data_IF_713084823903
#
_entry.id   IF_713084823903
#
_cell.length_a   1.000
_cell.length_b   1.000
_cell.length_c   1.000
_cell.angle_alpha   90.00
_cell.angle_beta   90.00
_cell.angle_gamma   90.00
#
_symmetry.space_group_name_H-M   'P 1'
#
loop_
_entity.id
_entity.type
_entity.pdbx_description
1 polymer ?
#
# COMPACT_ATOMS: atom_id res chain seq x y z
N UNK A 1 -26.83 6.86 -2.81
CA UNK A 1 -25.66 6.28 -3.57
C UNK A 1 -24.36 6.14 -2.42
N UNK A 2 -24.20 5.02 -1.79
CA UNK A 2 -23.18 4.87 -0.54
C UNK A 2 -22.04 4.81 -1.61
N UNK A 3 -20.75 5.66 -1.72
CA UNK A 3 -19.79 5.71 -2.34
C UNK A 3 -19.35 4.50 -1.57
N UNK A 4 -18.87 3.12 -2.55
CA UNK A 4 -17.86 2.09 -2.23
C UNK A 4 -16.56 2.14 -2.10
N UNK A 5 -15.63 2.67 -0.96
CA UNK A 5 -14.13 2.68 -1.35
C UNK A 5 -13.52 1.52 -0.85
N UNK A 6 -12.65 0.94 -1.67
CA UNK A 6 -11.89 -0.38 -1.51
C UNK A 6 -10.23 0.56 -1.10
N UNK A 7 -9.98 -0.38 0.22
CA UNK A 7 -8.60 -0.51 1.25
C UNK A 7 -7.84 -1.57 0.74
N UNK A 8 -6.70 -1.29 0.64
CA UNK A 8 -5.67 -2.50 0.59
C UNK A 8 -5.24 -2.49 2.11
N UNK A 9 -5.28 -4.19 1.97
CA UNK A 9 -5.18 -4.24 3.54
C UNK A 9 -3.82 -5.77 4.01
N UNK A 10 -3.58 -5.87 2.55
CA UNK A 10 -2.65 -6.65 2.46
C UNK A 10 -1.58 -6.18 2.67
N UNK A 11 -0.43 -7.44 2.79
CA UNK A 11 1.04 -6.84 3.20
C UNK A 11 1.40 -6.59 1.90
N UNK A 12 2.93 -5.25 1.88
CA UNK A 12 3.68 -4.75 1.10
C UNK A 12 4.28 -5.10 1.05
N UNK A 13 5.79 -6.21 0.60
CA UNK A 13 6.46 -6.94 0.93
C UNK A 13 7.86 -5.84 -0.17
N UNK A 14 9.01 -5.70 -0.08
CA UNK A 14 10.09 -4.87 -0.62
C UNK A 14 10.60 -6.36 -1.53
N UNK A 15 10.91 -5.86 -2.25
CA UNK A 15 12.34 -6.12 -3.39
C UNK A 15 13.18 -7.62 -2.53
N UNK A 16 13.57 -7.68 -1.66
CA UNK A 16 14.88 -8.26 -0.81
C UNK A 16 13.25 -9.38 -0.14
N UNK A 17 12.71 -9.20 0.36
CA UNK A 17 11.37 -10.40 0.91
C UNK A 17 11.01 -11.28 -0.45
N UNK A 18 10.22 -10.18 -1.20
CA UNK A 18 9.64 -11.23 -2.61
C UNK A 18 10.74 -12.20 -3.31
N UNK A 19 11.76 -11.78 -3.43
CA UNK A 19 12.60 -12.69 -4.08
C UNK A 19 13.80 -13.86 -2.98
N UNK A 20 13.76 -13.55 -1.51
CA UNK A 20 13.99 -14.47 -0.44
C UNK A 20 12.44 -15.55 -0.40
N UNK A 21 11.45 -14.88 -0.53
CA UNK A 21 10.54 -16.13 -0.88
C UNK A 21 10.14 -17.10 -2.02
N UNK A 22 11.27 -16.85 -3.65
CA UNK A 22 11.38 -17.08 -4.56
C UNK A 22 10.23 -16.93 -5.48
N UNK A 23 10.35 -16.10 -5.23
CA UNK A 23 9.68 -15.06 -6.63
C UNK A 23 7.94 -15.68 -6.39
N UNK A 24 7.20 -15.51 -5.78
CA UNK A 24 5.71 -16.05 -5.67
C UNK A 24 5.23 -15.94 -6.75
N UNK A 25 4.16 -16.47 -7.09
CA UNK A 25 3.36 -16.42 -8.18
C UNK A 25 2.05 -15.58 -6.93
N UNK A 26 1.28 -14.79 -7.72
CA UNK A 26 0.22 -13.72 -7.41
C UNK A 26 0.67 -12.82 -6.53
N UNK A 27 1.73 -12.06 -7.46
CA UNK A 27 2.02 -10.71 -6.25
C UNK A 27 2.60 -9.56 -7.81
N UNK A 28 1.64 -8.76 -7.69
CA UNK A 28 2.35 -7.64 -8.58
C UNK A 28 3.19 -6.37 -7.73
N UNK A 29 4.24 -6.05 -8.98
CA UNK A 29 5.35 -5.11 -8.92
C UNK A 29 4.52 -3.56 -8.71
N UNK A 30 4.31 -2.84 -7.54
CA UNK A 30 3.96 -1.12 -7.55
C UNK A 30 5.10 -0.76 -7.92
N UNK A 31 4.44 0.30 -9.05
CA UNK A 31 5.50 1.59 -9.71
C UNK A 31 4.99 2.93 -9.02
N UNK A 32 5.86 3.27 -7.92
CA UNK A 32 5.50 4.42 -7.31
C UNK A 32 6.63 5.82 -8.11
N UNK A 33 7.53 5.34 -8.07
CA UNK A 33 8.75 6.27 -8.84
C UNK A 33 9.97 5.86 -9.34
N UNK A 34 10.03 5.84 -10.59
CA UNK A 34 11.22 5.43 -11.51
C UNK A 34 12.62 5.32 -10.87
N UNK A 35 12.68 6.42 -9.87
CA UNK A 35 14.25 6.70 -9.13
C UNK A 35 14.33 5.44 -8.09
N UNK A 36 13.26 5.35 -7.47
CA UNK A 36 13.48 4.16 -6.32
C UNK A 36 14.51 3.16 -6.17
N UNK A 37 15.88 2.54 -5.68
CA UNK A 37 16.72 1.81 -5.43
C UNK A 37 15.86 0.45 -5.16
N UNK A 38 14.76 0.18 -4.36
CA UNK A 38 13.76 -0.56 -4.26
C UNK A 38 12.26 -0.86 -5.30
N UNK A 39 12.23 -1.96 -5.24
CA UNK A 39 11.05 -2.36 -5.48
C UNK A 39 10.04 -2.62 -4.51
N UNK A 40 8.77 -2.80 -4.64
CA UNK A 40 7.23 -3.03 -3.67
C UNK A 40 6.87 -3.66 -4.70
N UNK A 41 6.04 -5.02 -4.07
CA UNK A 41 5.28 -5.96 -4.28
C UNK A 41 3.56 -6.14 -3.71
N UNK A 42 2.80 -6.04 -3.91
CA UNK A 42 1.31 -6.52 -3.04
C UNK A 42 0.99 -7.72 -3.59
N UNK A 43 0.03 -8.94 -2.85
CA UNK A 43 -0.80 -9.62 -2.88
C UNK A 43 -1.75 -9.31 -3.64
N UNK A 44 -2.21 -10.05 -4.85
CA UNK A 44 -3.53 -9.32 -5.56
C UNK A 44 -4.60 -10.78 -5.22
N UNK A 45 -4.85 -11.05 -3.65
CA UNK A 45 -6.09 -12.09 -3.67
C UNK A 45 -7.04 -11.04 -3.40
N UNK A 46 -8.18 -11.27 -3.43
CA UNK A 46 -9.46 -10.57 -2.55
C UNK A 46 -9.67 -10.52 -1.42
N UNK A 47 -8.96 -11.38 -0.57
CA UNK A 47 -8.90 -10.94 1.10
C UNK A 47 -8.05 -9.90 1.79
N UNK A 48 -7.24 -9.36 0.40
CA UNK A 48 -5.89 -8.50 0.76
C UNK A 48 -7.10 -6.92 0.33
N UNK A 49 -8.22 -6.95 -0.19
CA UNK A 49 -9.43 -5.78 -0.53
C UNK A 49 -10.23 -5.95 0.75
N UNK A 50 -10.61 -4.90 1.10
CA UNK A 50 -11.77 -5.01 1.97
C UNK A 50 -12.43 -3.00 1.53
N UNK A 51 -13.86 -3.42 1.16
CA UNK A 51 -14.92 -2.29 1.30
C UNK A 51 -14.79 -1.51 2.81
N UNK A 52 -14.42 0.04 2.75
CA UNK A 52 -14.92 0.68 3.49
C UNK A 52 -15.65 2.10 3.61
N UNK A 53 -16.59 2.36 4.81
CA UNK A 53 -17.74 3.37 4.46
C UNK A 53 -16.67 5.10 4.41
N UNK A 54 -17.27 6.10 4.13
CA UNK A 54 -16.45 7.41 3.66
C UNK A 54 -15.62 7.72 5.17
N UNK A 55 -16.86 7.36 6.21
CA UNK A 55 -16.30 7.89 7.41
C UNK A 55 -14.93 6.87 8.33
N UNK A 56 -15.08 5.45 7.59
CA UNK A 56 -13.58 4.81 7.74
C UNK A 56 -12.38 5.41 7.08
N UNK A 57 -12.68 5.55 5.44
CA UNK A 57 -11.92 5.89 4.82
C UNK A 57 -11.28 7.33 4.97
N UNK A 58 -11.83 8.08 5.68
CA UNK A 58 -11.09 9.68 6.24
C UNK A 58 -10.82 9.45 7.62
N UNK A 59 -10.88 8.56 8.53
CA UNK A 59 -10.06 7.96 9.32
C UNK A 59 -8.64 7.53 9.44
N UNK A 60 -8.96 6.45 8.18
CA UNK A 60 -7.51 5.60 7.94
C UNK A 60 -6.49 7.11 6.79
N UNK A 61 -6.94 7.32 5.74
CA UNK A 61 -6.71 8.10 5.45
C UNK A 61 -5.78 9.16 6.66
N UNK A 62 -6.42 9.29 7.44
CA UNK A 62 -6.16 10.52 8.28
C UNK A 62 -4.81 9.80 9.29
N UNK A 63 -4.81 8.30 9.34
CA UNK A 63 -4.03 7.61 10.42
C UNK A 63 -2.90 7.45 9.26
N UNK A 64 -2.85 6.98 8.50
CA UNK A 64 -1.35 6.83 7.44
C UNK A 64 -0.66 7.84 7.16
N UNK A 65 -1.38 9.01 6.57
CA UNK A 65 -1.02 10.33 6.71
C UNK A 65 -0.27 10.40 7.81
N UNK A 66 -0.67 10.25 9.49
CA UNK A 66 0.40 10.28 10.80
C UNK A 66 1.40 9.85 10.70
N UNK A 67 1.61 8.10 9.95
CA UNK A 67 2.51 7.18 9.89
C UNK A 67 3.69 7.75 8.98
N UNK A 68 3.30 8.33 7.60
CA UNK A 68 3.69 8.56 6.92
C UNK A 68 4.67 9.33 7.25
N UNK A 69 4.43 10.19 7.84
CA UNK A 69 5.12 11.71 8.74
C UNK A 69 6.22 11.27 9.38
N UNK A 70 6.41 10.01 10.02
CA UNK A 70 7.28 9.40 10.30
C UNK A 70 8.35 9.13 9.98
N UNK A 71 7.99 8.54 8.63
CA UNK A 71 9.24 7.72 7.95
C UNK A 71 9.96 8.97 6.62
N UNK A 72 11.63 8.75 6.84
CA UNK A 72 11.91 9.36 5.74
C UNK A 72 11.87 8.64 4.09
N UNK A 73 12.01 9.48 3.14
CA UNK A 73 11.62 9.37 1.67
C UNK A 73 12.95 8.27 1.33
N UNK A 74 14.05 8.02 2.10
CA UNK A 74 14.72 7.06 1.82
C UNK A 74 14.37 5.59 2.80
N UNK A 75 13.51 5.28 2.99
CA UNK A 75 12.60 4.16 4.11
C UNK A 75 11.68 3.81 2.81
N UNK A 76 11.85 2.46 2.60
CA UNK A 76 10.94 1.68 1.89
C UNK A 76 9.49 2.06 2.09
N UNK A 77 8.86 2.05 3.88
CA UNK A 77 7.78 2.10 4.51
C UNK A 77 7.00 3.50 4.16
N UNK A 78 7.92 4.45 3.40
CA UNK A 78 7.21 5.73 3.64
C UNK A 78 6.29 5.27 1.69
N UNK A 79 6.88 4.62 1.12
CA UNK A 79 6.45 4.09 -0.37
C UNK A 79 5.25 3.24 -0.27
N UNK A 80 5.38 2.23 1.11
CA UNK A 80 4.40 1.18 0.95
C UNK A 80 2.98 2.01 2.14
N UNK A 81 3.20 3.26 2.82
CA UNK A 81 2.13 3.81 3.41
C UNK A 81 1.35 4.81 2.01
N UNK A 82 2.25 5.52 1.26
CA UNK A 82 1.36 6.11 -0.54
C UNK A 82 0.99 5.05 -0.83
N UNK A 83 1.22 3.32 -1.22
CA UNK A 83 0.19 2.97 -1.95
C UNK A 83 -0.57 2.25 -0.81
N UNK A 84 -0.56 2.54 0.49
CA UNK A 84 -2.35 2.51 1.41
C UNK A 84 -3.26 3.59 0.96
N UNK A 85 -2.53 4.62 1.02
CA UNK A 85 -2.86 6.12 0.61
C UNK A 85 -4.05 6.26 -0.25
N UNK A 86 -3.44 5.59 -1.60
CA UNK A 86 -3.68 5.84 -2.53
C UNK A 86 -4.59 4.90 -2.90
N UNK A 87 -4.66 3.27 -2.49
CA UNK A 87 -5.92 2.48 -2.24
C UNK A 87 -7.08 3.07 -2.09
N UNK A 88 -7.47 3.93 -1.07
CA UNK A 88 -8.07 4.82 -0.36
C UNK A 88 -8.79 5.99 -1.38
N UNK A 89 -7.82 6.44 -2.11
CA UNK A 89 -8.02 7.66 -3.15
C UNK A 89 -7.43 8.87 -2.22
N UNK A 90 -6.93 8.85 -1.15
CA UNK A 90 -6.21 10.10 -0.37
C UNK A 90 -4.76 10.41 -1.21
N UNK A 91 -4.59 10.69 -1.99
CA UNK A 91 -3.71 11.21 -2.81
C UNK A 91 -4.07 12.58 -3.46
#
# INVERSE_FOLDING_TARGET
MSSKYMNYVGDIINDVEYHGMGEPEGFLEIHMDSQLPFRLYCKMADENWEEVTEEERLELIRQFKDKKSMHSKSDYRYYTIDFHLASLGGL
#
